data_IF_320300272112
#
_entry.id   IF_320300272112
#
_cell.length_a   1.000
_cell.length_b   1.000
_cell.length_c   1.000
_cell.angle_alpha   90.00
_cell.angle_beta   90.00
_cell.angle_gamma   90.00
#
_symmetry.space_group_name_H-M   'P 1'
#
loop_
_entity.id
_entity.type
_entity.pdbx_description
1 polymer ?
#
# COMPACT_ATOMS: atom_id res chain seq x y z
N UNK A 1 3.61 -12.01 8.08
CA UNK A 1 4.36 -11.19 7.64
C UNK A 1 4.81 -10.22 7.35
N UNK A 2 6.02 -9.62 7.63
CA UNK A 2 5.86 -8.21 8.11
C UNK A 2 6.54 -7.36 6.58
N UNK A 3 5.53 -6.10 6.92
CA UNK A 3 5.62 -5.46 5.72
C UNK A 3 6.18 -3.93 6.48
N UNK A 4 7.10 -3.04 5.42
CA UNK A 4 7.81 -1.70 5.91
C UNK A 4 6.60 -0.64 4.74
N UNK A 5 5.94 0.45 5.52
CA UNK A 5 5.80 1.38 4.86
C UNK A 5 6.50 2.46 4.50
N UNK A 6 7.17 2.74 3.31
CA UNK A 6 8.27 4.29 3.56
C UNK A 6 7.49 5.22 2.86
N UNK A 7 7.41 6.74 3.00
CA UNK A 7 7.30 7.79 2.68
C UNK A 7 9.30 8.43 1.72
N UNK A 8 8.83 8.41 0.01
CA UNK A 8 10.04 8.27 -0.43
C UNK A 8 10.37 10.21 -0.61
N UNK A 9 9.57 10.69 -1.44
CA UNK A 9 9.14 11.81 -1.46
C UNK A 9 8.18 12.67 -1.15
N UNK A 10 7.01 11.55 -0.94
CA UNK A 10 5.93 11.77 0.43
C UNK A 10 6.07 11.89 1.91
N UNK A 11 5.80 13.04 2.22
CA UNK A 11 6.07 13.20 4.16
C UNK A 11 4.80 12.20 4.51
N UNK A 12 5.24 11.40 5.62
CA UNK A 12 4.23 10.79 6.35
C UNK A 12 3.90 11.37 7.88
N UNK A 13 1.85 11.03 7.24
CA UNK A 13 1.47 12.07 8.13
C UNK A 13 0.44 13.32 7.18
N UNK A 14 1.19 13.82 6.38
CA UNK A 14 0.86 15.30 5.71
C UNK A 14 0.28 14.52 4.71
N UNK A 15 1.25 14.02 3.51
CA UNK A 15 1.23 13.44 2.18
C UNK A 15 0.21 11.72 2.49
N UNK A 16 0.33 11.37 3.41
CA UNK A 16 -0.67 9.68 3.31
C UNK A 16 -0.58 9.31 5.02
N UNK A 17 -1.76 8.68 5.71
CA UNK A 17 -1.50 8.26 6.69
C UNK A 17 -0.47 6.92 6.82
N UNK A 18 0.36 7.25 7.72
CA UNK A 18 1.64 6.62 8.28
C UNK A 18 1.34 5.32 9.61
N UNK A 19 0.51 6.01 9.98
CA UNK A 19 0.00 5.21 11.16
C UNK A 19 -0.94 4.00 11.42
N UNK A 20 -1.55 3.46 9.79
CA UNK A 20 -2.37 2.27 9.89
C UNK A 20 -2.72 2.17 8.25
N UNK A 21 -2.74 0.94 7.78
CA UNK A 21 -3.19 0.53 6.72
C UNK A 21 -4.50 -0.25 6.53
N UNK A 22 -5.22 -0.26 5.63
CA UNK A 22 -6.51 -1.53 5.31
C UNK A 22 -5.98 -2.18 4.53
N UNK A 23 -5.91 -3.67 5.18
CA UNK A 23 -5.76 -4.87 4.34
C UNK A 23 -7.41 -5.19 3.90
N UNK A 24 -7.41 -6.04 2.54
CA UNK A 24 -8.37 -6.55 2.08
C UNK A 24 -8.08 -7.76 1.68
N UNK A 25 -8.61 -8.89 2.12
CA UNK A 25 -8.70 -10.25 2.05
C UNK A 25 -8.94 -10.73 0.62
N UNK A 26 -8.90 -12.03 0.50
CA UNK A 26 -9.36 -12.26 -0.79
C UNK A 26 -10.65 -12.74 -1.03
N UNK A 27 -12.03 -13.12 0.01
CA UNK A 27 -13.09 -13.21 0.61
C UNK A 27 -13.29 -11.73 0.49
N UNK A 28 -13.12 -10.70 0.46
CA UNK A 28 -13.62 -9.47 0.18
C UNK A 28 -13.39 -8.32 1.63
N UNK A 29 -13.36 -9.44 2.62
CA UNK A 29 -13.01 -8.65 4.11
C UNK A 29 -12.19 -8.17 4.37
N UNK A 30 -12.11 -6.90 5.05
CA UNK A 30 -11.08 -5.45 5.26
C UNK A 30 -10.90 -5.26 7.13
N UNK A 31 -9.45 -5.42 6.70
CA UNK A 31 -8.83 -5.20 8.74
C UNK A 31 -7.97 -4.11 8.40
N UNK A 32 -8.26 -2.82 9.45
CA UNK A 32 -7.44 -2.34 10.15
C UNK A 32 -6.17 -2.45 10.96
N UNK A 33 -5.10 -2.44 10.42
CA UNK A 33 -3.81 -2.97 10.87
C UNK A 33 -2.70 -1.54 11.29
N UNK A 34 -2.38 -1.21 12.46
CA UNK A 34 -1.55 -0.25 13.04
C UNK A 34 -0.11 -0.42 12.33
N UNK A 35 0.50 0.76 12.24
CA UNK A 35 1.54 0.86 11.65
C UNK A 35 2.63 0.96 12.67
N UNK A 36 3.86 0.84 12.68
CA UNK A 36 4.83 0.89 13.77
C UNK A 36 5.26 2.40 13.91
N UNK A 37 5.82 2.75 14.51
CA UNK A 37 6.75 4.46 14.46
C UNK A 37 7.94 4.39 13.50
N UNK A 38 8.37 2.98 12.65
CA UNK A 38 9.66 2.87 11.94
C UNK A 38 8.98 2.08 11.09
N UNK A 39 7.56 2.51 10.44
CA UNK A 39 6.94 1.99 9.20
C UNK A 39 6.41 0.59 9.28
N UNK A 40 6.89 -0.33 9.99
CA UNK A 40 6.40 -1.67 9.73
C UNK A 40 5.14 -2.05 10.40
N UNK A 41 4.65 -3.37 9.75
CA UNK A 41 3.28 -3.51 10.04
C UNK A 41 3.12 -5.08 9.83
N UNK A 42 2.43 -5.74 10.78
CA UNK A 42 2.48 -7.70 10.47
C UNK A 42 0.93 -7.90 9.98
N UNK A 43 1.35 -8.62 8.89
CA UNK A 43 -0.25 -8.96 8.07
C UNK A 43 -0.11 -10.32 8.30
N UNK A 44 -1.72 -10.85 9.13
CA UNK A 44 -1.94 -11.96 8.48
C UNK A 44 -2.66 -12.76 7.84
N UNK A 45 -2.66 -13.43 6.75
CA UNK A 45 -3.22 -14.21 5.67
C UNK A 45 -3.74 -15.64 5.95
N UNK A 46 -4.73 -15.75 6.24
CA UNK A 46 -5.92 -17.18 6.58
C UNK A 46 -5.32 -18.61 5.41
N UNK A 47 -5.13 -19.00 6.20
CA UNK A 47 -4.77 -20.32 5.26
C UNK A 47 -5.66 -20.58 4.50
N UNK A 48 -4.94 -20.89 3.13
CA UNK A 48 -5.72 -21.13 1.83
C UNK A 48 -6.13 -19.65 0.81
N UNK A 49 -5.82 -18.24 1.42
CA UNK A 49 -6.12 -17.30 1.00
C UNK A 49 -4.40 -17.05 0.38
N UNK A 50 -4.45 -16.62 -1.00
CA UNK A 50 -3.21 -16.40 -1.59
C UNK A 50 -3.11 -14.98 -2.37
N UNK A 51 -4.35 -14.23 -2.42
CA UNK A 51 -4.58 -12.72 -2.31
C UNK A 51 -5.32 -11.61 -1.74
N UNK A 52 -4.49 -10.45 -1.66
CA UNK A 52 -4.84 -9.99 -0.91
C UNK A 52 -3.98 -8.55 -0.77
N UNK A 53 -4.91 -7.06 -0.84
CA UNK A 53 -4.73 -6.03 -1.40
C UNK A 53 -4.14 -4.80 0.10
N UNK A 54 -3.76 -3.81 0.18
CA UNK A 54 -3.51 -3.08 0.71
C UNK A 54 -3.52 -1.63 0.60
N UNK A 55 -4.30 -1.01 1.06
CA UNK A 55 -4.91 0.33 0.85
C UNK A 55 -3.96 1.22 2.00
N UNK A 56 -3.25 2.18 1.26
CA UNK A 56 -2.84 3.81 2.16
C UNK A 56 -3.83 4.72 1.98
N UNK A 57 -4.17 5.50 2.52
CA UNK A 57 -4.64 6.67 2.10
C UNK A 57 -3.79 7.72 2.28
N UNK A 58 -4.11 8.89 0.74
CA UNK A 58 -3.72 9.69 0.69
C UNK A 58 -4.59 10.92 1.09
N UNK A 59 -3.73 12.39 1.24
CA UNK A 59 -4.27 13.18 2.07
C UNK A 59 -3.66 14.10 0.40
N UNK A 60 -5.01 15.08 -0.15
CA UNK A 60 -4.97 15.87 -1.31
C UNK A 60 -4.81 17.15 -0.25
N UNK A 61 -4.13 17.99 -0.32
CA UNK A 61 -4.36 19.81 0.36
C UNK A 61 -4.57 20.69 -0.68
N UNK A 62 -4.36 20.40 -1.77
CA UNK A 62 -4.58 21.54 -2.61
C UNK A 62 -3.30 22.12 -2.98
N UNK A 63 -2.19 21.95 -2.36
CA UNK A 63 -0.96 22.78 -2.52
C UNK A 63 0.27 21.72 -3.60
N UNK A 64 0.36 21.81 -5.02
CA UNK A 64 1.78 21.18 -5.81
C UNK A 64 3.15 21.61 -5.03
N UNK A 65 3.22 20.44 -4.32
CA UNK A 65 5.08 20.16 -3.90
C UNK A 65 5.81 19.87 -5.04
N UNK A 66 5.27 18.75 -5.85
CA UNK A 66 5.85 17.97 -6.68
C UNK A 66 5.45 16.74 -7.04
N UNK A 67 6.28 15.81 -7.64
CA UNK A 67 6.05 14.41 -7.51
C UNK A 67 6.10 13.65 -6.25
N UNK A 68 4.97 13.20 -5.51
CA UNK A 68 5.26 13.06 -4.41
C UNK A 68 5.42 10.96 -4.08
N UNK A 69 6.00 10.22 -4.17
CA UNK A 69 5.85 8.83 -4.04
C UNK A 69 5.97 8.24 -2.25
N UNK A 70 5.65 7.09 -2.21
CA UNK A 70 6.01 6.17 -1.30
C UNK A 70 5.90 4.55 -1.46
N UNK A 71 6.95 3.93 -1.29
CA UNK A 71 7.32 2.75 -0.86
C UNK A 71 6.13 1.27 0.36
N UNK A 72 5.50 0.71 -0.51
CA UNK A 72 5.16 -0.68 0.36
C UNK A 72 6.29 -1.39 0.01
N UNK A 73 7.07 -2.50 0.95
CA UNK A 73 7.73 -3.29 0.85
C UNK A 73 7.86 -4.39 1.59
N UNK A 74 8.19 -5.68 1.06
CA UNK A 74 8.34 -7.11 1.99
C UNK A 74 8.37 -8.10 1.27
N UNK A 75 8.08 -9.26 2.09
CA UNK A 75 7.91 -10.82 1.78
C UNK A 75 7.18 -11.68 2.44
N UNK A 76 6.76 -12.31 2.21
CA UNK A 76 5.61 -13.33 2.61
C UNK A 76 7.00 -14.92 2.75
N UNK A 77 6.18 -16.01 3.65
CA UNK A 77 7.20 -16.19 4.35
C UNK A 77 7.58 -17.56 3.20
N UNK A 78 6.06 -17.67 2.17
CA UNK A 78 7.28 -18.24 0.75
C UNK A 78 7.97 -17.47 -0.20
N UNK A 79 8.41 -16.45 -0.31
CA UNK A 79 8.72 -15.50 -1.22
C UNK A 79 10.05 -15.41 -0.89
N UNK A 80 11.06 -16.10 -2.06
CA UNK A 80 12.65 -15.35 -2.07
C UNK A 80 12.90 -14.22 -2.06
N UNK A 81 12.37 -13.27 -2.98
CA UNK A 81 12.67 -12.15 -2.80
C UNK A 81 11.23 -11.53 -2.07
N UNK A 82 12.09 -10.16 -1.49
CA UNK A 82 10.48 -9.10 -1.53
C UNK A 82 10.09 -8.73 -2.65
N UNK A 83 9.26 -8.28 -2.66
CA UNK A 83 8.17 -7.15 -3.84
C UNK A 83 8.03 -6.21 -2.93
N UNK A 84 8.89 -4.56 -3.76
CA UNK A 84 8.57 -3.59 -3.12
C UNK A 84 7.73 -2.95 -4.20
N UNK A 85 6.65 -1.95 -4.33
CA UNK A 85 5.83 -1.03 -5.00
C UNK A 85 5.56 0.25 -4.43
N UNK A 86 5.77 1.27 -5.40
CA UNK A 86 5.85 2.49 -5.24
C UNK A 86 4.84 2.93 -5.89
N UNK A 87 4.15 3.88 -4.99
CA UNK A 87 2.78 4.26 -5.77
C UNK A 87 2.68 6.17 -5.18
N UNK A 88 2.71 6.72 -6.26
CA UNK A 88 2.13 8.29 -6.18
C UNK A 88 1.37 8.74 -5.26
N UNK A 89 1.52 9.59 -4.14
CA UNK A 89 0.70 10.59 -3.81
C UNK A 89 -0.13 11.70 -4.73
N UNK A 90 -1.21 11.54 -4.27
CA UNK A 90 -2.26 12.43 -4.81
C UNK A 90 -2.10 13.74 -4.63
N UNK A 91 -1.51 14.36 -5.05
CA UNK A 91 -0.98 16.10 -4.70
C UNK A 91 -1.38 17.00 -6.09
N UNK A 92 -2.87 17.35 -5.78
CA UNK A 92 -3.46 18.04 -7.03
C UNK A 92 -3.17 19.84 -6.62
N UNK A 93 -2.19 20.79 -7.19
CA UNK A 93 -2.20 21.73 -7.64
C UNK A 93 -3.11 21.87 -8.25
N UNK A 94 -4.59 22.29 -8.06
CA UNK A 94 -5.76 23.12 -8.79
C UNK A 94 -5.41 24.22 -8.93
N UNK A 95 -4.38 25.33 -10.50
CA UNK A 95 -4.53 26.37 -10.70
C UNK A 95 -5.71 26.57 -11.21
N UNK A 96 -7.31 27.11 -10.77
CA UNK A 96 -7.76 27.84 -10.76
C UNK A 96 -8.85 28.69 -9.77
N UNK A 97 -9.04 29.94 -9.96
CA UNK A 97 -9.34 31.20 -9.01
C UNK A 97 -10.31 30.86 -7.93
N UNK A 98 -10.82 32.17 -7.67
CA UNK A 98 -11.27 31.49 -6.17
C UNK A 98 -12.83 31.01 -6.00
N UNK A 99 -12.72 29.99 -5.60
CA UNK A 99 -13.78 28.83 -5.24
C UNK A 99 -13.30 27.75 -4.49
N UNK A 100 -13.64 27.45 -3.37
CA UNK A 100 -12.90 26.48 -2.32
C UNK A 100 -13.82 25.01 -2.90
N UNK A 101 -13.12 23.93 -3.07
CA UNK A 101 -13.70 22.95 -2.54
C UNK A 101 -12.89 21.85 -2.53
N UNK A 102 -12.89 21.59 -1.33
CA UNK A 102 -12.60 20.45 -0.45
C UNK A 102 -11.44 19.31 -1.21
N UNK A 103 -10.61 19.30 0.24
CA UNK A 103 -9.72 18.16 0.07
C UNK A 103 -10.01 17.23 0.49
N UNK A 104 -10.18 15.94 -0.62
CA UNK A 104 -10.56 14.63 -0.58
C UNK A 104 -9.54 13.28 -0.22
N UNK A 105 -9.05 12.80 0.65
CA UNK A 105 -8.65 11.63 1.18
C UNK A 105 -8.96 10.69 0.25
N UNK A 106 -7.89 10.40 -0.96
CA UNK A 106 -7.64 9.23 -2.21
C UNK A 106 -6.97 8.20 -1.46
N UNK A 107 -7.87 7.11 -1.63
CA UNK A 107 -6.94 5.82 -0.64
C UNK A 107 -6.15 5.11 -2.51
N UNK A 108 -4.80 5.14 -2.02
CA UNK A 108 -4.03 4.00 -2.81
C UNK A 108 -3.91 2.67 -2.35
N UNK A 109 -4.19 1.77 -3.44
CA UNK A 109 -4.10 0.29 -3.50
C UNK A 109 -3.50 -0.55 -3.80
N UNK A 110 -2.94 -1.68 -3.58
CA UNK A 110 -1.29 -2.25 -3.75
C UNK A 110 -1.95 -4.06 -3.18
N UNK A 111 -1.73 -4.39 -5.13
CA UNK A 111 -2.09 -6.13 -4.79
C UNK A 111 -0.90 -6.42 -4.47
N UNK A 112 -1.06 -7.92 -3.95
CA UNK A 112 -0.40 -8.51 -3.24
C UNK A 112 -0.75 -10.24 -4.01
N UNK A 113 0.41 -10.90 -4.20
CA UNK A 113 -0.01 -12.07 -4.71
C UNK A 113 1.08 -13.20 -4.07
N UNK A 114 0.57 -14.00 -2.83
CA UNK A 114 1.26 -15.20 -2.74
C UNK A 114 2.22 -16.37 -3.70
N UNK A 115 3.19 -16.03 -4.23
CA UNK A 115 3.82 -17.38 -4.91
C UNK A 115 3.27 -18.29 -4.41
N UNK A 116 2.27 -19.47 -5.26
CA UNK A 116 1.74 -21.22 -4.78
C UNK A 116 3.34 -21.59 -4.33
N UNK A 117 3.41 -22.08 -3.60
CA UNK A 117 4.48 -22.85 -2.51
C UNK A 117 4.15 -24.58 -3.40
N UNK A 118 4.30 -25.27 -4.33
CA UNK A 118 4.68 -26.47 -4.40
C UNK A 118 5.39 -26.88 -6.01
N UNK A 119 6.44 -27.22 -6.33
CA UNK A 119 6.24 -27.36 -7.81
C UNK A 119 6.56 -28.88 -7.87
N UNK A 120 5.41 -28.69 -9.36
CA UNK A 120 5.89 -30.19 -10.21
C UNK A 120 5.66 -30.23 -11.56
N UNK A 121 7.23 -30.57 -11.68
CA UNK A 121 8.06 -30.49 -13.10
C UNK A 121 6.44 -31.02 -14.14
N UNK A 122 6.12 -30.70 -15.03
CA UNK A 122 5.73 -30.34 -16.29
C UNK A 122 6.60 -31.03 -17.08
N UNK A 123 7.11 -32.86 -17.19
CA UNK A 123 7.39 -33.48 -18.04
C UNK A 123 6.71 -32.66 -19.58
N UNK A 124 7.40 -32.72 -20.07
CA UNK A 124 6.86 -32.60 -21.78
C UNK A 124 6.52 -34.13 -22.07
N UNK A 125 5.30 -34.56 -22.43
CA UNK A 125 5.05 -35.89 -23.59
C UNK A 125 4.53 -35.37 -24.77
#
# INVERSE_FOLDING_TARGET
>A
MTLTLAGESATAGTDFTSTEVTITYQDGTTQTVAVNGDGTFDVAIPAGDTTFSISVQTTDDGVYEGDETFTLSGQTATQTTAMTVQRPSKTMGSVTPPDGSSGGRSPSGIRYQQPNGIGRRQRHV
#
